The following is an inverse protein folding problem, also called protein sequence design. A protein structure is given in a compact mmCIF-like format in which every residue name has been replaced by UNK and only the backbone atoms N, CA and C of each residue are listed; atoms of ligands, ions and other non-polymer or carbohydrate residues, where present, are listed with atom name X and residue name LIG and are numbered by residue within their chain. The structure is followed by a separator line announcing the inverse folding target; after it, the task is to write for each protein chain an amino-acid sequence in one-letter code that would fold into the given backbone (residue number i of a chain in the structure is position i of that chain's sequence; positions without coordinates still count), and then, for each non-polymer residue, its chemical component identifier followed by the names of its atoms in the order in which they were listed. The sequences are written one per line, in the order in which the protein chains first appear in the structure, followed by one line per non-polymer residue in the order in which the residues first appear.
data_IF_386480382876
#
_entry.id   IF_386480382876
#
_cell.length_a   1.000
_cell.length_b   1.000
_cell.length_c   1.000
_cell.angle_alpha   90.00
_cell.angle_beta   90.00
_cell.angle_gamma   90.00
#
_symmetry.space_group_name_H-M   'P 1'
#
loop_
_entity.id
_entity.type
_entity.pdbx_description
1 polymer ?
#
# COMPACT_ATOMS: atom_id res chain seq x y z
N UNK A 1 15.03 -20.91 8.70
CA UNK A 1 14.24 -20.41 7.88
C UNK A 1 14.62 -19.75 6.64
N UNK A 2 13.96 -19.95 5.61
CA UNK A 2 14.62 -19.76 4.29
C UNK A 2 15.18 -18.77 4.22
N UNK A 3 15.99 -17.85 3.37
CA UNK A 3 16.10 -16.57 3.06
C UNK A 3 15.25 -15.89 1.87
N UNK A 4 15.16 -14.92 1.45
CA UNK A 4 14.35 -14.34 0.38
C UNK A 4 14.51 -15.20 -0.98
N UNK A 5 15.84 -15.23 -1.03
CA UNK A 5 16.56 -15.90 -2.18
C UNK A 5 16.16 -17.43 -2.58
N UNK A 6 15.88 -18.14 -1.25
CA UNK A 6 15.31 -19.71 -1.45
C UNK A 6 14.10 -19.75 -1.61
N UNK A 7 13.35 -18.51 -0.81
CA UNK A 7 11.56 -18.83 -0.88
C UNK A 7 11.61 -18.54 -2.79
N UNK A 8 12.70 -17.52 -3.58
CA UNK A 8 12.54 -17.49 -4.60
C UNK A 8 12.46 -18.78 -5.23
N UNK A 9 13.78 -19.23 -5.26
CA UNK A 9 14.11 -19.80 -6.06
C UNK A 9 12.71 -21.55 -6.04
N UNK A 10 12.11 -21.45 -4.47
CA UNK A 10 10.88 -22.48 -4.96
C UNK A 10 9.66 -21.78 -5.89
N UNK A 11 9.62 -21.03 -5.72
CA UNK A 11 8.75 -19.92 -6.99
C UNK A 11 9.30 -20.30 -8.34
N UNK A 12 10.10 -20.36 -8.44
CA UNK A 12 11.00 -20.80 -9.73
C UNK A 12 10.44 -22.11 -9.62
N UNK A 13 10.84 -23.10 -9.01
CA UNK A 13 9.96 -24.64 -9.53
C UNK A 13 8.60 -24.34 -9.52
N UNK A 14 7.99 -23.72 -8.83
CA UNK A 14 6.59 -23.43 -9.47
C UNK A 14 5.95 -23.63 -10.54
N UNK A 15 6.81 -22.24 -11.20
CA UNK A 15 6.42 -21.53 -12.24
C UNK A 15 6.79 -22.95 -13.74
N UNK A 16 7.95 -23.45 -13.15
CA UNK A 16 8.71 -24.82 -14.49
C UNK A 16 7.96 -25.78 -14.05
N UNK A 17 6.93 -26.15 -12.92
CA UNK A 17 6.35 -27.37 -13.17
C UNK A 17 4.81 -27.20 -13.48
N UNK A 18 4.66 -26.10 -13.37
CA UNK A 18 3.02 -25.97 -13.51
C UNK A 18 2.43 -24.46 -14.02
N UNK A 19 3.64 -23.89 -13.97
CA UNK A 19 3.14 -21.91 -14.65
C UNK A 19 2.25 -21.19 -14.17
N UNK A 20 2.25 -21.75 -12.86
CA UNK A 20 1.22 -21.00 -12.05
C UNK A 20 1.90 -19.73 -10.93
N UNK A 21 0.77 -19.41 -10.60
CA UNK A 21 1.26 -18.39 -8.87
C UNK A 21 0.70 -19.52 -7.74
N UNK A 22 1.65 -20.19 -7.00
CA UNK A 22 1.00 -21.38 -6.19
C UNK A 22 0.18 -20.19 -4.93
N UNK A 23 -0.92 -21.36 -4.73
CA UNK A 23 -1.58 -20.09 -2.94
C UNK A 23 -0.63 -20.06 -1.81
N UNK A 24 -0.75 -19.09 -1.18
CA UNK A 24 0.07 -18.96 0.19
C UNK A 24 0.14 -19.94 0.99
N UNK A 25 -0.86 -21.05 1.15
CA UNK A 25 -0.83 -21.99 2.17
C UNK A 25 0.01 -23.07 1.43
N UNK A 26 0.00 -23.41 -0.19
CA UNK A 26 1.11 -24.17 -0.98
C UNK A 26 2.42 -24.00 -0.57
N UNK A 27 2.82 -22.86 -0.76
CA UNK A 27 3.63 -21.96 -1.07
C UNK A 27 4.28 -22.44 0.32
N UNK A 28 3.60 -21.63 1.35
CA UNK A 28 4.29 -21.75 2.97
C UNK A 28 4.58 -23.39 3.33
N UNK A 29 3.47 -24.29 3.15
CA UNK A 29 4.28 -25.63 3.12
C UNK A 29 5.17 -26.16 2.72
N UNK A 30 5.73 -25.86 1.02
CA UNK A 30 6.83 -26.43 0.85
C UNK A 30 8.10 -25.36 1.50
N UNK A 31 7.91 -23.77 1.60
CA UNK A 31 9.07 -23.36 2.42
C UNK A 31 9.14 -23.72 3.83
N UNK A 32 8.02 -24.29 4.92
CA UNK A 32 8.05 -25.09 5.88
C UNK A 32 9.02 -26.47 5.59
N UNK A 33 9.28 -27.52 4.42
CA UNK A 33 9.69 -28.58 4.07
C UNK A 33 11.17 -28.05 4.08
N UNK A 34 11.16 -27.21 3.70
CA UNK A 34 12.90 -26.43 2.77
C UNK A 34 13.35 -26.02 4.24
N UNK A 35 12.66 -25.76 5.36
CA UNK A 35 13.10 -24.99 6.14
C UNK A 35 13.67 -26.39 7.50
N UNK A 36 12.98 -27.19 7.22
CA UNK A 36 12.93 -28.37 7.80
C UNK A 36 13.93 -29.06 7.35
N UNK A 37 14.60 -29.09 6.01
CA UNK A 37 15.84 -29.51 5.83
C UNK A 37 15.93 -30.48 4.54
N UNK A 38 14.36 -30.42 3.53
CA UNK A 38 14.34 -31.18 2.67
C UNK A 38 15.29 -30.12 1.32
N UNK A 39 15.71 -30.79 0.48
CA UNK A 39 16.70 -29.84 -0.74
C UNK A 39 15.61 -29.53 -1.63
N UNK A 40 16.00 -28.17 -2.86
CA UNK A 40 15.21 -27.72 -3.56
C UNK A 40 14.85 -29.29 -4.83
N UNK A 41 16.28 -30.04 -4.75
CA UNK A 41 16.26 -31.13 -6.03
C UNK A 41 14.54 -31.91 -5.21
N UNK A 42 14.77 -32.49 -3.86
CA UNK A 42 13.73 -33.28 -3.74
C UNK A 42 12.27 -32.24 -3.80
N UNK A 43 11.77 -31.11 -3.33
CA UNK A 43 10.71 -30.47 -3.76
C UNK A 43 10.63 -30.45 -5.15
N UNK A 44 11.05 -30.37 -5.94
CA UNK A 44 11.59 -30.31 -7.22
C UNK A 44 10.44 -31.60 -8.00
N UNK A 45 11.44 -33.06 -7.43
CA UNK A 45 10.64 -34.37 -7.49
C UNK A 45 9.24 -34.34 -6.88
N UNK A 46 8.99 -34.17 -6.27
CA UNK A 46 7.39 -33.83 -5.14
C UNK A 46 6.88 -33.22 -6.64
N UNK A 47 7.03 -31.94 -7.21
CA UNK A 47 6.33 -31.31 -7.69
C UNK A 47 6.55 -32.26 -9.29
N UNK A 48 7.41 -32.71 -9.94
CA UNK A 48 7.45 -33.74 -11.14
C UNK A 48 6.33 -34.97 -10.81
N UNK A 49 6.36 -35.49 -9.15
CA UNK A 49 5.26 -36.82 -9.09
C UNK A 49 3.94 -35.89 -9.24
N UNK A 50 3.62 -34.84 -8.95
CA UNK A 50 2.47 -33.93 -8.82
C UNK A 50 2.17 -33.79 -10.27
N UNK A 51 3.16 -33.07 -10.70
CA UNK A 51 3.12 -32.90 -12.34
C UNK A 51 2.72 -34.34 -13.42
N UNK A 52 3.02 -35.54 -13.30
CA UNK A 52 2.74 -36.79 -13.68
C UNK A 52 1.46 -37.73 -13.58
N UNK A 53 1.10 -37.23 -12.07
CA UNK A 53 0.15 -37.58 -11.49
C UNK A 53 -1.56 -37.22 -11.11
N UNK A 54 -1.08 -35.82 -11.13
CA UNK A 54 -2.74 -35.21 -10.28
C UNK A 54 -2.61 -33.99 -11.68
N UNK A 55 -1.49 -33.58 -12.38
CA UNK A 55 -1.57 -32.30 -13.54
C UNK A 55 -1.41 -32.39 -14.71
N UNK A 56 -1.51 -34.29 -14.79
CA UNK A 56 -0.85 -34.18 -16.08
C UNK A 56 -2.12 -34.14 -18.00
N UNK A 57 -2.63 -33.68 -17.64
CA UNK A 57 -3.76 -33.15 -18.69
C UNK A 57 -2.78 -32.01 -19.04
N UNK A 58 -2.40 -31.25 -17.98
CA UNK A 58 -2.48 -29.29 -17.92
C UNK A 58 -0.51 -29.26 -17.67
N UNK A 59 -0.26 -29.75 -17.69
CA UNK A 59 1.03 -30.52 -17.38
C UNK A 59 1.94 -30.51 -19.39
N UNK A 60 0.99 -32.01 -19.68
CA UNK A 60 1.29 -32.39 -20.28
C UNK A 60 2.33 -33.33 -20.00
N UNK A 61 2.96 -34.03 -19.16
CA UNK A 61 3.95 -34.71 -18.09
C UNK A 61 3.45 -35.88 -18.19
N UNK A 62 3.72 -37.18 -18.42
CA UNK A 62 3.41 -38.52 -18.10
C UNK A 62 4.83 -39.24 -17.79
N UNK A 63 4.82 -40.47 -17.39
CA UNK A 63 5.37 -41.29 -17.20
C UNK A 63 6.33 -41.98 -17.93
N UNK A 64 5.85 -42.19 -19.04
CA UNK A 64 6.42 -42.81 -20.00
C UNK A 64 7.00 -41.82 -21.33
N UNK A 65 6.94 -40.69 -20.97
CA UNK A 65 8.04 -40.02 -21.82
C UNK A 65 9.56 -40.79 -22.05
N UNK A 66 9.81 -39.96 -22.67
CA UNK A 66 11.22 -40.54 -23.08
C UNK A 66 11.79 -39.14 -23.10
N UNK A 67 13.24 -39.04 -22.17
CA UNK A 67 13.89 -37.79 -21.97
C UNK A 67 13.80 -36.61 -22.74
N UNK A 68 14.42 -37.33 -24.26
CA UNK A 68 13.85 -36.51 -25.19
C UNK A 68 12.67 -35.12 -24.95
N UNK A 69 11.56 -36.21 -24.67
CA UNK A 69 10.15 -35.94 -24.75
C UNK A 69 9.83 -34.81 -23.11
N UNK A 70 10.68 -35.15 -22.35
CA UNK A 70 10.52 -34.74 -21.22
C UNK A 70 10.97 -33.25 -21.14
N UNK A 71 12.42 -33.36 -21.84
CA UNK A 71 12.68 -31.95 -22.31
C UNK A 71 12.47 -31.01 -22.70
N UNK A 72 11.62 -31.79 -24.12
CA UNK A 72 11.15 -30.56 -24.84
C UNK A 72 10.03 -30.43 -24.72
N UNK A 73 9.55 -30.82 -23.75
CA UNK A 73 8.18 -30.51 -22.56
C UNK A 73 8.47 -29.17 -22.32
N UNK A 74 9.82 -29.41 -20.94
CA UNK A 74 10.00 -28.63 -20.25
C UNK A 74 10.67 -27.00 -21.02
N UNK A 75 10.97 -27.18 -22.18
CA UNK A 75 11.43 -25.87 -22.98
C UNK A 75 10.23 -25.09 -23.40
N UNK A 76 9.21 -25.99 -23.78
CA UNK A 76 7.67 -25.35 -24.28
C UNK A 76 6.82 -24.50 -22.82
N UNK A 77 6.84 -25.73 -22.13
CA UNK A 77 5.96 -25.66 -20.69
C UNK A 77 6.79 -24.02 -19.83
N UNK A 78 7.75 -24.08 -19.45
CA UNK A 78 8.66 -23.57 -18.49
C UNK A 78 9.10 -22.12 -19.67
N UNK A 79 10.02 -22.14 -20.33
CA UNK A 79 10.60 -21.23 -21.07
C UNK A 79 10.10 -20.55 -22.52
N UNK A 80 8.66 -21.01 -22.72
CA UNK A 80 7.99 -20.79 -23.91
C UNK A 80 8.62 -20.91 -25.09
N UNK A 81 9.62 -21.91 -25.38
CA UNK A 81 10.48 -21.75 -26.15
C UNK A 81 9.84 -23.26 -27.01
N UNK A 82 9.23 -22.46 -28.12
CA UNK A 82 8.27 -23.25 -28.89
C UNK A 82 8.65 -22.88 -30.40
N UNK A 83 8.03 -23.53 -31.43
CA UNK A 83 8.71 -22.77 -32.72
C UNK A 83 9.73 -22.73 -33.21
N UNK A 84 10.34 -21.58 -34.03
CA UNK A 84 11.85 -21.64 -34.07
C UNK A 84 12.61 -21.78 -32.62
N UNK A 85 12.12 -21.13 -31.46
CA UNK A 85 12.90 -21.54 -30.24
C UNK A 85 12.97 -22.75 -29.30
N UNK A 86 12.47 -23.71 -29.66
CA UNK A 86 12.59 -24.92 -29.31
C UNK A 86 13.74 -25.42 -29.37
N UNK A 87 14.21 -26.05 -28.83
CA UNK A 87 15.78 -26.90 -28.30
C UNK A 87 16.39 -27.85 -29.35
N UNK A 88 17.46 -27.46 -29.63
CA UNK A 88 17.79 -28.04 -31.15
C UNK A 88 18.25 -29.11 -30.85
N UNK A 89 18.91 -30.03 -31.62
CA UNK A 89 19.24 -31.24 -31.14
C UNK A 89 20.81 -31.47 -30.04
N UNK A 90 21.43 -30.27 -30.25
CA UNK A 90 22.92 -29.84 -29.73
C UNK A 90 21.62 -29.72 -28.19
N UNK A 91 20.95 -28.93 -28.19
CA UNK A 91 20.84 -28.84 -26.69
C UNK A 91 20.12 -30.19 -26.06
N UNK A 92 19.55 -30.78 -26.52
CA UNK A 92 18.36 -31.57 -25.83
C UNK A 92 19.64 -33.01 -26.08
N UNK A 93 21.04 -32.88 -26.72
CA UNK A 93 22.03 -34.20 -26.29
C UNK A 93 22.52 -33.54 -24.98
N UNK A 94 22.61 -32.37 -25.02
CA UNK A 94 23.57 -31.65 -23.38
C UNK A 94 22.15 -32.32 -22.22
N UNK A 95 20.65 -32.38 -22.03
CA UNK A 95 20.01 -32.07 -21.16
C UNK A 95 19.88 -33.54 -20.97
N UNK A 96 20.13 -34.24 -22.31
CA UNK A 96 19.74 -35.95 -22.10
C UNK A 96 21.40 -36.18 -21.31
N UNK A 97 22.26 -36.10 -21.88
CA UNK A 97 23.12 -36.53 -21.00
C UNK A 97 23.43 -35.78 -19.78
N UNK A 98 23.14 -34.61 -19.19
CA UNK A 98 23.03 -33.71 -17.89
C UNK A 98 21.91 -34.85 -17.35
N UNK A 99 20.70 -35.31 -17.66
CA UNK A 99 19.90 -36.33 -16.80
C UNK A 99 20.43 -37.55 -16.60
N UNK A 100 20.85 -38.00 -17.53
CA UNK A 100 21.58 -39.47 -17.23
C UNK A 100 22.77 -39.46 -16.49
N UNK A 101 23.88 -38.61 -16.73
CA UNK A 101 25.21 -39.01 -16.16
C UNK A 101 25.09 -38.00 -15.08
N UNK A 102 24.95 -36.84 -15.13
CA UNK A 102 25.00 -35.94 -13.86
C UNK A 102 24.46 -36.14 -12.90
N UNK A 103 22.65 -36.43 -13.05
CA UNK A 103 21.65 -36.39 -12.25
C UNK A 103 21.30 -37.81 -11.69
N UNK A 104 21.76 -38.88 -12.66
CA UNK A 104 21.38 -40.57 -12.25
C UNK A 104 19.98 -40.51 -12.80
N UNK A 105 19.65 -40.11 -13.66
CA UNK A 105 17.90 -39.61 -13.95
C UNK A 105 16.99 -38.66 -13.21
N UNK A 106 16.91 -38.27 -12.42
CA UNK A 106 16.79 -37.12 -11.08
C UNK A 106 16.18 -36.30 -12.11
N UNK A 107 14.88 -36.11 -12.59
CA UNK A 107 13.83 -35.46 -13.19
C UNK A 107 13.74 -33.89 -12.34
N UNK A 108 13.64 -33.83 -11.10
CA UNK A 108 13.73 -32.92 -10.16
C UNK A 108 14.96 -32.09 -9.95
N UNK A 109 15.80 -32.87 -9.75
CA UNK A 109 17.41 -31.91 -9.69
C UNK A 109 17.79 -31.46 -11.22
N UNK A 110 17.15 -31.96 -12.52
CA UNK A 110 17.33 -31.38 -13.79
C UNK A 110 16.86 -30.11 -14.52
N UNK A 111 15.76 -30.11 -13.54
CA UNK A 111 15.08 -29.04 -13.42
C UNK A 111 15.37 -27.81 -12.72
N UNK A 112 15.86 -28.38 -11.33
CA UNK A 112 16.48 -27.38 -11.25
C UNK A 112 17.64 -26.55 -12.12
N UNK A 113 18.70 -27.53 -12.08
CA UNK A 113 19.81 -26.97 -12.31
C UNK A 113 19.65 -26.29 -13.88
N UNK A 114 18.48 -26.84 -14.77
CA UNK A 114 18.12 -25.96 -16.07
C UNK A 114 17.30 -24.42 -15.41
N UNK A 115 16.82 -24.51 -14.56
CA UNK A 115 16.32 -22.74 -14.07
C UNK A 115 17.60 -22.26 -14.22
N UNK A 116 18.29 -22.35 -13.05
CA UNK A 116 19.66 -21.76 -12.67
C UNK A 116 20.61 -22.00 -14.07
N UNK A 117 21.27 -22.70 -14.68
CA UNK A 117 21.45 -22.15 -16.13
C UNK A 117 21.22 -20.87 -16.92
N UNK A 118 19.86 -21.53 -16.93
CA UNK A 118 19.16 -20.62 -18.03
C UNK A 118 19.01 -18.87 -17.41
N UNK A 119 18.87 -18.74 -15.88
CA UNK A 119 18.61 -17.56 -15.30
C UNK A 119 20.02 -16.24 -15.51
N UNK A 120 21.65 -17.66 -15.43
CA UNK A 120 22.72 -17.61 -15.71
C UNK A 120 23.28 -16.85 -16.91
N UNK A 121 22.45 -17.70 -18.28
CA UNK A 121 22.61 -17.68 -19.45
C UNK A 121 23.33 -16.42 -20.07
N UNK A 122 23.97 -15.96 -20.38
CA UNK A 122 24.54 -13.96 -20.72
C UNK A 122 23.43 -14.56 -22.35
N UNK A 123 22.60 -13.76 -22.71
CA UNK A 123 21.27 -13.70 -23.68
C UNK A 123 21.44 -12.23 -23.73
N UNK A 124 22.54 -11.09 -23.93
CA UNK A 124 22.70 -10.24 -24.49
C UNK A 124 22.83 -9.83 -25.99
N UNK A 125 22.86 -10.95 -26.42
CA UNK A 125 23.53 -10.89 -28.14
C UNK A 125 21.96 -11.66 -28.51
N UNK A 126 21.07 -12.09 -28.09
CA UNK A 126 20.22 -13.15 -28.29
C UNK A 126 18.84 -12.49 -27.69
N UNK A 127 17.89 -11.35 -28.60
CA UNK A 127 17.02 -11.08 -28.17
C UNK A 127 15.40 -11.89 -28.11
N UNK A 128 15.48 -12.85 -28.87
CA UNK A 128 14.51 -13.97 -28.49
C UNK A 128 14.65 -15.03 -27.43
N UNK A 129 15.94 -15.35 -26.80
CA UNK A 129 16.13 -15.70 -26.20
C UNK A 129 16.27 -14.79 -24.55
N UNK A 130 16.66 -13.64 -24.97
CA UNK A 130 16.35 -12.56 -23.58
C UNK A 130 14.91 -12.26 -23.37
N UNK A 131 14.11 -12.35 -24.21
CA UNK A 131 12.47 -11.85 -24.03
C UNK A 131 11.92 -12.93 -22.90
N UNK A 132 12.55 -14.56 -23.36
CA UNK A 132 12.26 -15.27 -22.64
C UNK A 132 13.09 -15.66 -21.07
N UNK A 133 13.84 -15.13 -21.19
CA UNK A 133 14.87 -14.69 -20.24
C UNK A 133 13.76 -13.49 -19.09
N UNK A 134 13.59 -12.10 -19.59
CA UNK A 134 12.50 -11.82 -19.17
C UNK A 134 11.13 -11.51 -19.09
N UNK A 135 10.86 -12.44 -19.40
CA UNK A 135 9.35 -12.89 -19.26
C UNK A 135 9.33 -13.98 -17.88
N UNK A 136 10.41 -15.15 -17.95
CA UNK A 136 10.28 -15.67 -16.85
C UNK A 136 10.37 -15.12 -15.60
N UNK A 137 11.80 -14.33 -15.41
CA UNK A 137 11.79 -13.23 -14.43
C UNK A 137 10.29 -12.27 -13.94
N UNK A 138 9.85 -11.70 -14.89
CA UNK A 138 8.66 -11.42 -14.75
C UNK A 138 7.44 -12.08 -14.04
N UNK A 139 7.29 -13.16 -14.63
CA UNK A 139 6.44 -14.33 -14.12
C UNK A 139 7.01 -14.85 -12.08
N UNK A 140 8.03 -14.82 -12.20
CA UNK A 140 8.61 -14.91 -10.99
C UNK A 140 8.32 -13.98 -9.57
N UNK A 141 8.54 -12.55 -10.56
CA UNK A 141 8.32 -11.72 -9.82
C UNK A 141 6.68 -11.12 -9.26
N UNK A 142 5.71 -11.70 -10.61
CA UNK A 142 4.63 -11.54 -9.93
C UNK A 142 3.75 -12.57 -8.78
N UNK A 143 4.75 -13.82 -9.06
CA UNK A 143 3.84 -14.65 -8.29
C UNK A 143 4.31 -14.66 -6.75
N UNK A 144 6.10 -13.85 -6.70
CA UNK A 144 6.77 -13.28 -5.19
C UNK A 144 5.22 -12.47 -4.74
N UNK A 145 5.34 -11.31 -5.97
CA UNK A 145 4.39 -10.18 -4.99
C UNK A 145 3.01 -10.62 -4.61
N UNK A 146 2.43 -12.31 -5.24
CA UNK A 146 0.99 -12.40 -4.87
C UNK A 146 1.34 -13.20 -3.89
N UNK A 147 2.21 -14.56 -3.59
CA UNK A 147 1.96 -15.14 -2.96
C UNK A 147 3.33 -15.62 -1.66
N UNK A 148 3.88 -14.54 -1.62
CA UNK A 148 5.23 -14.34 -0.56
C UNK A 148 5.01 -12.98 -0.05
N UNK A 149 4.40 -11.98 -0.55
CA UNK A 149 4.29 -10.66 0.01
C UNK A 149 2.54 -10.44 0.06
N UNK A 150 2.04 -11.28 -0.67
CA UNK A 150 0.47 -10.93 -0.57
C UNK A 150 -0.09 -12.06 0.03
N UNK A 151 -1.72 -12.14 -0.07
CA UNK A 151 -2.39 -13.56 0.21
C UNK A 151 -3.14 -14.16 -0.58
N UNK A 152 -2.55 -14.43 -1.87
CA UNK A 152 -2.80 -14.92 -2.34
C UNK A 152 -3.25 -16.28 -2.26
N UNK A 153 -4.99 -16.69 -2.43
CA UNK A 153 -5.35 -17.80 -2.13
C UNK A 153 -6.15 -18.35 -2.95
N UNK A 154 -6.26 -18.20 -4.48
CA UNK A 154 -6.67 -18.53 -5.47
C UNK A 154 -6.62 -19.81 -6.08
N UNK A 155 -7.59 -20.59 -6.90
CA UNK A 155 -7.42 -21.34 -7.36
C UNK A 155 -6.35 -21.53 -8.17
N UNK A 156 -6.18 -22.99 -8.17
CA UNK A 156 -4.89 -23.50 -9.77
C UNK A 156 -5.12 -22.63 -10.88
N UNK A 157 -6.65 -22.41 -11.36
CA UNK A 157 -6.85 -21.75 -12.62
C UNK A 157 -6.36 -20.48 -12.91
N UNK A 158 -6.74 -19.93 -11.26
CA UNK A 158 -6.61 -18.52 -11.53
C UNK A 158 -4.71 -18.33 -11.61
N UNK A 159 -4.37 -18.88 -10.47
CA UNK A 159 -2.84 -18.49 -10.74
C UNK A 159 -2.13 -19.13 -11.96
N UNK A 160 -3.01 -20.15 -12.57
CA UNK A 160 -1.96 -20.12 -14.16
C UNK A 160 -2.57 -18.87 -15.36
N UNK A 161 -4.17 -18.15 -15.06
CA UNK A 161 -4.46 -17.39 -16.13
C UNK A 161 -4.39 -15.89 -15.85
N UNK A 162 -3.19 -15.77 -14.30
CA UNK A 162 -2.52 -14.68 -13.79
C UNK A 162 -1.28 -14.65 -14.44
N UNK A 163 -0.35 -15.61 -14.73
CA UNK A 163 0.66 -16.00 -15.29
C UNK A 163 0.73 -16.03 -16.81
N UNK A 164 -0.57 -16.72 -17.74
CA UNK A 164 -0.40 -16.14 -18.96
C UNK A 164 -0.16 -14.69 -19.16
N UNK A 165 -0.92 -13.67 -18.78
CA UNK A 165 -0.78 -12.26 -18.91
C UNK A 165 0.60 -11.74 -18.87
N UNK A 166 1.39 -12.57 -18.45
CA UNK A 166 2.77 -11.69 -18.35
C UNK A 166 3.30 -11.92 -19.25
N UNK A 167 4.02 -10.95 -19.64
CA UNK A 167 4.74 -10.92 -21.26
C UNK A 167 6.11 -10.56 -20.58
N UNK A 168 7.56 -10.56 -21.74
CA UNK A 168 8.64 -10.17 -21.40
C UNK A 168 9.03 -9.02 -21.34
N UNK A 169 7.76 -7.71 -21.55
CA UNK A 169 7.56 -6.46 -21.01
C UNK A 169 7.41 -6.02 -19.74
N UNK A 170 8.26 -5.35 -19.05
CA UNK A 170 8.02 -5.07 -17.18
C UNK A 170 7.08 -4.42 -16.74
N UNK A 171 6.32 -3.85 -18.27
CA UNK A 171 4.72 -3.10 -17.77
C UNK A 171 4.04 -4.12 -18.01
N UNK A 172 3.71 -5.33 -18.17
CA UNK A 172 3.06 -6.19 -17.72
C UNK A 172 2.96 -6.97 -16.51
N UNK A 173 4.10 -6.47 -15.46
CA UNK A 173 4.06 -6.87 -14.32
C UNK A 173 3.07 -6.38 -13.75
N UNK A 174 2.56 -4.98 -13.73
CA UNK A 174 1.93 -4.13 -13.00
C UNK A 174 0.46 -4.47 -13.62
N UNK A 175 0.45 -4.52 -15.00
CA UNK A 175 -0.68 -5.09 -15.64
C UNK A 175 -1.42 -6.17 -14.99
N UNK A 176 -0.79 -7.17 -14.46
CA UNK A 176 -1.01 -8.31 -13.94
C UNK A 176 -1.53 -8.36 -12.75
N UNK A 177 -0.63 -8.01 -11.65
CA UNK A 177 -0.72 -7.73 -10.21
C UNK A 177 -2.17 -6.34 -9.81
N UNK A 178 -2.36 -6.01 -11.06
CA UNK A 178 -3.45 -4.96 -10.69
C UNK A 178 -4.77 -5.93 -10.89
N UNK A 179 -4.55 -7.01 -11.50
CA UNK A 179 -5.74 -7.68 -12.13
C UNK A 179 -5.95 -7.97 -13.24
N UNK A 180 -5.21 -7.89 -13.94
CA UNK A 180 -5.29 -7.85 -15.60
C UNK A 180 -6.78 -6.72 -16.01
N UNK A 181 -6.21 -6.07 -16.26
CA UNK A 181 -7.64 -4.37 -16.61
C UNK A 181 -7.84 -4.03 -15.08
N UNK A 182 -7.55 -3.07 -15.03
CA UNK A 182 -8.12 -2.08 -14.41
C UNK A 182 -9.40 -2.46 -14.03
N UNK A 183 -10.31 -3.49 -13.26
CA UNK A 183 -11.42 -3.20 -13.36
C UNK A 183 -11.73 -1.90 -12.76
N UNK A 184 -12.02 -1.23 -13.48
CA UNK A 184 -12.41 0.25 -13.45
C UNK A 184 -14.10 0.37 -13.01
N UNK A 185 -14.59 0.79 -11.92
CA UNK A 185 -15.88 0.57 -11.96
C UNK A 185 -16.53 2.58 -11.72
N UNK A 186 -17.31 2.74 -12.85
CA UNK A 186 -17.76 4.17 -12.70
C UNK A 186 -19.09 3.95 -11.58
N UNK A 187 -19.04 4.49 -10.57
CA UNK A 187 -20.09 4.98 -9.70
C UNK A 187 -21.38 5.78 -10.25
N UNK A 188 -22.59 5.12 -10.02
CA UNK A 188 -23.80 5.79 -10.87
C UNK A 188 -24.58 6.89 -9.81
N UNK A 189 -25.53 7.36 -10.33
CA UNK A 189 -26.91 7.97 -9.42
C UNK A 189 -27.54 7.15 -8.42
N UNK A 190 -27.34 5.84 -8.72
CA UNK A 190 -27.98 4.39 -8.43
C UNK A 190 -27.19 4.32 -7.32
N UNK A 191 -27.74 3.00 -6.01
CA UNK A 191 -27.19 2.74 -5.03
C UNK A 191 -26.32 1.25 -6.45
N UNK A 192 -24.77 1.36 -5.78
CA UNK A 192 -24.00 0.66 -6.65
C UNK A 192 -23.35 -0.44 -5.64
N UNK A 193 -23.60 -1.48 -6.15
CA UNK A 193 -22.95 -3.19 -5.41
C UNK A 193 -21.90 -3.93 -6.55
N UNK A 194 -20.49 -3.23 -6.21
CA UNK A 194 -19.35 -3.62 -7.09
C UNK A 194 -18.41 -4.20 -6.89
N UNK A 195 -17.28 -5.06 -7.35
CA UNK A 195 -16.16 -4.98 -6.75
C UNK A 195 -15.16 -4.45 -8.13
N UNK A 196 -13.94 -4.23 -7.71
CA UNK A 196 -13.00 -3.30 -8.64
C UNK A 196 -12.07 -2.81 -7.82
N UNK A 197 -11.07 -2.84 -8.62
CA UNK A 197 -9.57 -2.42 -8.10
C UNK A 197 -9.69 -0.75 -8.12
N UNK A 198 -10.40 -0.08 -9.37
CA UNK A 198 -10.23 1.45 -9.29
C UNK A 198 -12.14 1.55 -9.32
N UNK A 199 -11.87 2.53 -8.52
CA UNK A 199 -13.76 3.19 -8.12
C UNK A 199 -13.72 4.95 -8.35
N UNK A 200 -14.18 4.89 -9.76
CA UNK A 200 -14.38 6.49 -10.27
C UNK A 200 -15.53 7.07 -9.57
N UNK A 201 -15.89 8.15 -8.55
CA UNK A 201 -17.02 8.58 -8.21
C UNK A 201 -17.07 10.04 -8.69
N UNK A 202 -17.05 9.97 -9.63
CA UNK A 202 -17.52 12.13 -10.49
C UNK A 202 -18.44 12.39 -10.30
N UNK A 203 -18.76 13.66 -10.61
CA UNK A 203 -20.41 14.10 -10.19
C UNK A 203 -20.77 13.85 -11.04
N UNK A 204 -22.70 12.93 -11.10
CA UNK A 204 -22.97 12.54 -12.17
C UNK A 204 -24.36 13.24 -12.49
N UNK A 205 -25.36 13.59 -13.21
CA UNK A 205 -26.71 13.78 -13.35
C UNK A 205 -27.62 13.24 -12.31
N UNK A 206 -28.57 13.93 -11.88
CA UNK A 206 -29.72 13.22 -11.09
C UNK A 206 -30.48 13.11 -12.60
N UNK A 207 -31.58 12.16 -12.33
CA UNK A 207 -32.42 11.59 -13.23
C UNK A 207 -33.06 12.61 -13.95
N UNK A 208 -33.63 13.61 -13.03
CA UNK A 208 -33.85 15.15 -13.98
C UNK A 208 -32.96 15.59 -14.61
N UNK A 209 -31.66 15.24 -15.13
CA UNK A 209 -30.83 15.82 -15.98
C UNK A 209 -30.53 17.52 -15.98
N UNK A 210 -30.80 17.69 -15.26
CA UNK A 210 -30.74 19.53 -14.66
C UNK A 210 -29.46 19.83 -13.30
N UNK A 211 -29.40 18.90 -12.50
CA UNK A 211 -28.53 18.95 -11.29
C UNK A 211 -27.30 17.57 -11.59
N UNK A 212 -26.14 18.25 -11.34
CA UNK A 212 -25.15 17.49 -10.85
C UNK A 212 -25.47 16.78 -9.12
N UNK A 213 -24.88 15.79 -8.86
CA UNK A 213 -24.48 14.80 -7.67
C UNK A 213 -24.06 14.24 -7.43
N UNK A 214 -23.23 13.35 -6.25
CA UNK A 214 -22.39 12.97 -5.98
C UNK A 214 -22.83 11.15 -6.46
N UNK A 215 -22.00 10.78 -7.07
CA UNK A 215 -21.96 9.13 -6.98
C UNK A 215 -21.64 8.23 -6.35
N UNK A 216 -20.60 8.52 -5.39
CA UNK A 216 -20.76 8.00 -4.03
C UNK A 216 -21.76 8.71 -3.27
N UNK A 217 -22.56 7.60 -2.70
CA UNK A 217 -23.69 7.72 -1.75
C UNK A 217 -23.71 7.11 -0.79
N UNK A 218 -24.48 6.96 0.31
CA UNK A 218 -24.29 6.35 1.37
C UNK A 218 -24.98 4.95 1.65
N UNK A 219 -25.63 4.80 0.56
CA UNK A 219 -26.41 3.40 0.19
C UNK A 219 -24.97 2.37 -0.59
N UNK A 220 -24.23 2.94 -0.78
CA UNK A 220 -23.18 1.98 -1.89
C UNK A 220 -22.34 1.16 -1.21
N UNK A 221 -22.27 -0.04 -1.64
CA UNK A 221 -21.23 -1.10 -1.47
C UNK A 221 -20.34 -1.76 -1.92
N UNK A 222 -19.03 -1.29 -1.80
CA UNK A 222 -17.98 -1.42 -2.99
C UNK A 222 -16.96 -2.15 -2.25
N UNK A 223 -16.32 -2.90 -2.83
CA UNK A 223 -15.52 -4.12 -2.29
C UNK A 223 -13.92 -3.91 -3.50
N UNK A 224 -13.02 -3.72 -2.89
CA UNK A 224 -11.61 -3.69 -3.63
C UNK A 224 -11.28 -4.97 -3.83
N UNK A 225 -10.64 -5.20 -5.05
CA UNK A 225 -9.75 -6.55 -5.08
C UNK A 225 -8.57 -5.81 -6.13
N UNK A 226 -7.38 -7.03 -6.06
CA UNK A 226 -6.08 -6.65 -6.40
C UNK A 226 -5.45 -6.12 -5.74
N UNK A 227 -4.14 -5.70 -6.21
CA UNK A 227 -3.49 -4.29 -5.45
C UNK A 227 -3.47 -2.86 -5.11
N UNK A 228 -3.67 -2.72 -4.15
CA UNK A 228 -3.84 -1.19 -4.01
C UNK A 228 -5.64 -0.79 -4.29
N UNK A 229 -6.53 -1.47 -3.82
CA UNK A 229 -7.73 -0.95 -4.32
C UNK A 229 -8.03 0.56 -4.44
N UNK A 230 -8.33 1.81 -5.13
CA UNK A 230 -8.64 2.98 -4.68
C UNK A 230 -9.76 3.62 -5.33
N UNK A 231 -10.16 4.32 -4.53
CA UNK A 231 -11.65 4.70 -4.83
C UNK A 231 -11.34 6.57 -4.97
N UNK A 232 -11.30 6.93 -6.18
CA UNK A 232 -11.36 8.10 -6.50
C UNK A 232 -12.25 9.09 -6.58
N UNK A 233 -12.89 10.18 -6.03
CA UNK A 233 -14.39 10.61 -5.78
C UNK A 233 -14.12 12.03 -5.58
N UNK A 234 -15.12 12.58 -6.41
CA UNK A 234 -15.41 14.11 -6.47
C UNK A 234 -16.68 13.92 -5.35
N UNK A 235 -16.42 14.96 -4.18
CA UNK A 235 -17.62 15.45 -3.01
C UNK A 235 -18.12 16.65 -3.53
N UNK A 236 -19.16 17.14 -4.32
CA UNK A 236 -19.73 18.17 -4.51
C UNK A 236 -20.68 18.83 -3.27
N UNK A 237 -21.93 18.76 -3.90
CA UNK A 237 -23.14 19.45 -3.11
C UNK A 237 -23.78 18.17 -2.67
N UNK A 238 -24.25 18.21 -1.23
CA UNK A 238 -25.36 17.08 -0.83
C UNK A 238 -26.44 17.17 -1.69
N UNK A 239 -26.94 15.91 -2.07
CA UNK A 239 -28.38 15.20 -2.31
C UNK A 239 -28.87 14.69 -1.47
N UNK A 240 -28.37 14.19 0.02
CA UNK A 240 -28.86 13.05 1.22
C UNK A 240 -28.46 13.86 2.00
N UNK A 241 -27.20 14.84 2.24
CA UNK A 241 -26.76 15.27 3.61
C UNK A 241 -25.52 15.68 3.40
N UNK A 242 -25.18 16.48 4.29
CA UNK A 242 -23.94 16.73 4.16
C UNK A 242 -22.66 15.57 4.80
N UNK A 243 -23.09 14.35 4.92
CA UNK A 243 -22.46 13.20 5.14
C UNK A 243 -22.82 11.91 4.55
N UNK A 244 -22.14 11.35 3.76
CA UNK A 244 -21.64 10.43 2.79
C UNK A 244 -21.13 9.04 3.79
N UNK A 245 -21.75 7.72 4.10
CA UNK A 245 -21.10 7.06 5.05
C UNK A 245 -21.31 5.54 4.13
N UNK A 246 -20.71 5.01 3.14
CA UNK A 246 -20.81 4.32 2.21
C UNK A 246 -20.30 2.87 3.02
N UNK A 247 -20.42 1.85 2.67
CA UNK A 247 -19.83 0.62 2.78
C UNK A 247 -18.63 0.21 1.95
N UNK A 248 -17.64 0.18 2.62
CA UNK A 248 -16.58 0.30 1.58
C UNK A 248 -15.41 -0.88 2.32
N UNK A 249 -15.30 -2.31 1.45
CA UNK A 249 -14.54 -3.44 1.97
C UNK A 249 -13.31 -3.77 1.15
N UNK A 250 -12.40 -3.46 2.02
CA UNK A 250 -10.96 -3.66 1.20
C UNK A 250 -10.17 -2.51 0.21
N UNK A 251 -11.02 -1.38 0.31
CA UNK A 251 -10.44 -0.17 -0.80
C UNK A 251 -9.11 0.61 0.29
N UNK A 252 -8.24 0.36 -0.36
CA UNK A 252 -6.65 0.90 0.37
C UNK A 252 -6.04 2.28 0.36
N UNK A 253 -7.01 2.84 -1.12
CA UNK A 253 -6.23 4.23 -0.98
C UNK A 253 -7.55 5.19 -1.55
N UNK A 254 -7.82 6.26 -1.16
CA UNK A 254 -8.89 7.36 -1.32
C UNK A 254 -8.33 9.01 -1.58
N UNK A 255 -8.83 8.75 -3.13
CA UNK A 255 -8.63 10.47 -3.72
C UNK A 255 -9.48 10.83 -3.40
N UNK A 256 -9.50 12.26 -2.86
CA UNK A 256 -10.86 13.02 -2.58
C UNK A 256 -10.44 14.50 -3.26
N UNK A 257 -11.44 14.44 -3.98
CA UNK A 257 -11.58 16.19 -3.80
C UNK A 257 -13.32 16.62 -3.17
N UNK A 258 -12.73 17.81 -2.31
CA UNK A 258 -14.45 18.43 -1.77
C UNK A 258 -14.46 19.69 -2.38
N UNK A 259 -15.22 19.71 -3.55
CA UNK A 259 -15.64 20.60 -4.35
C UNK A 259 -17.03 21.49 -3.94
N UNK A 260 -17.83 20.98 -3.12
CA UNK A 260 -19.20 21.51 -2.87
C UNK A 260 -19.01 23.69 -2.63
N UNK A 261 -19.90 23.83 -2.88
CA UNK A 261 -19.95 25.93 -2.87
C UNK A 261 -21.05 26.01 -2.48
N UNK A 262 -22.44 25.22 -2.60
CA UNK A 262 -23.71 25.52 -1.63
C UNK A 262 -23.49 25.60 0.10
N UNK A 263 -24.78 26.48 0.50
CA UNK A 263 -24.90 25.73 2.08
C UNK A 263 -25.20 24.37 2.44
N UNK A 264 -25.13 23.60 1.12
CA UNK A 264 -24.95 22.30 1.24
C UNK A 264 -24.23 21.37 0.71
N UNK A 265 -22.75 22.00 0.95
CA UNK A 265 -22.09 21.37 0.77
C UNK A 265 -21.66 19.73 1.62
N UNK A 266 -21.15 18.54 0.67
CA UNK A 266 -20.39 17.28 1.32
C UNK A 266 -19.37 17.83 2.52
N UNK A 267 -19.33 17.87 3.51
CA UNK A 267 -18.52 18.08 4.55
C UNK A 267 -18.11 16.65 5.27
N UNK A 268 -18.78 15.77 5.00
CA UNK A 268 -18.43 14.62 5.33
C UNK A 268 -17.73 12.87 4.74
N UNK A 269 -16.97 12.53 4.93
CA UNK A 269 -17.14 11.28 4.57
C UNK A 269 -17.08 10.45 5.54
N UNK A 270 -17.75 9.58 6.25
CA UNK A 270 -18.08 8.80 6.85
C UNK A 270 -17.63 7.12 7.07
N UNK A 271 -16.40 6.67 7.78
CA UNK A 271 -16.15 5.59 7.29
C UNK A 271 -16.63 4.44 8.32
N UNK A 272 -17.34 4.74 8.72
CA UNK A 272 -17.92 3.91 10.23
C UNK A 272 -18.26 2.33 9.73
N UNK A 273 -19.00 2.26 8.77
CA UNK A 273 -19.24 1.18 7.64
C UNK A 273 -18.04 0.58 6.26
N UNK A 274 -17.01 1.08 6.86
CA UNK A 274 -15.61 1.02 6.33
C UNK A 274 -14.77 0.29 6.55
N UNK A 275 -13.65 -0.74 5.90
CA UNK A 275 -12.47 -1.32 6.24
C UNK A 275 -11.27 -1.00 5.22
N UNK A 276 -9.85 -1.12 5.61
CA UNK A 276 -8.91 -1.45 5.13
C UNK A 276 -8.28 -0.01 4.30
N UNK A 277 -8.73 0.87 4.69
CA UNK A 277 -8.32 2.00 4.09
C UNK A 277 -6.75 2.58 4.69
N UNK A 278 -5.54 2.38 3.78
CA UNK A 278 -4.62 2.82 4.21
C UNK A 278 -3.66 4.03 4.13
N UNK A 279 -4.43 4.80 2.45
CA UNK A 279 -3.56 6.02 2.28
C UNK A 279 -5.08 6.70 1.85
N UNK A 280 -5.01 8.44 2.61
CA UNK A 280 -5.83 9.19 2.44
C UNK A 280 -5.63 10.18 1.54
N UNK A 281 -5.57 10.60 0.27
CA UNK A 281 -4.94 11.92 -0.50
C UNK A 281 -6.41 12.82 -0.45
N UNK A 282 -5.81 14.04 -0.15
CA UNK A 282 -6.93 15.30 -0.52
C UNK A 282 -6.17 16.18 -1.50
N UNK A 283 -7.07 15.94 -2.44
CA UNK A 283 -6.48 16.59 -4.27
C UNK A 283 -6.54 18.10 -3.86
N UNK A 284 -7.98 18.69 -3.35
CA UNK A 284 -8.06 19.93 -3.31
C UNK A 284 -9.52 20.00 -2.30
N UNK A 285 -9.53 21.22 -1.25
CA UNK A 285 -11.14 21.55 -0.99
C UNK A 285 -11.10 22.85 -1.79
N UNK A 286 -12.21 23.18 -2.01
CA UNK A 286 -12.80 24.49 -2.63
C UNK A 286 -13.97 24.97 -2.16
N UNK A 287 -14.38 24.42 -0.70
CA UNK A 287 -15.53 24.66 0.40
C UNK A 287 -15.05 26.04 1.27
N UNK A 288 -15.71 26.74 1.03
CA UNK A 288 -15.27 27.89 1.88
C UNK A 288 -15.90 28.03 3.05
N UNK A 289 -15.28 28.24 4.09
CA UNK A 289 -16.36 29.08 5.37
C UNK A 289 -17.02 27.64 6.23
N UNK A 290 -16.31 26.06 5.73
CA UNK A 290 -16.80 24.99 5.49
C UNK A 290 -16.06 24.11 6.55
N UNK A 291 -16.59 22.79 6.80
CA UNK A 291 -15.88 22.06 7.69
C UNK A 291 -15.38 20.74 6.55
N UNK A 292 -14.33 20.26 6.91
CA UNK A 292 -14.34 19.05 5.68
C UNK A 292 -13.68 17.69 6.78
N UNK A 293 -14.08 16.17 6.63
CA UNK A 293 -14.07 15.72 7.32
C UNK A 293 -13.87 14.09 6.64
N UNK A 294 -13.17 13.10 7.52
CA UNK A 294 -12.92 12.03 7.07
C UNK A 294 -12.82 11.28 8.19
N UNK A 295 -14.25 10.60 8.43
CA UNK A 295 -14.49 10.04 10.13
C UNK A 295 -14.47 8.88 10.31
N UNK A 296 -14.75 8.34 11.41
CA UNK A 296 -15.06 7.26 12.13
C UNK A 296 -13.60 6.06 11.44
N UNK A 297 -12.39 6.33 11.06
CA UNK A 297 -11.72 5.14 10.62
C UNK A 297 -11.27 4.49 11.46
N UNK A 298 -11.51 3.08 11.08
CA UNK A 298 -11.74 2.06 12.06
C UNK A 298 -9.81 1.19 12.57
N UNK A 299 -9.05 1.66 11.86
CA UNK A 299 -7.63 1.49 12.07
C UNK A 299 -6.64 2.90 11.54
N UNK A 300 -5.13 3.10 12.25
CA UNK A 300 -4.61 3.94 11.78
C UNK A 300 -4.15 3.76 10.63
N UNK A 301 -4.47 4.92 9.97
CA UNK A 301 -4.04 5.08 8.25
C UNK A 301 -2.38 5.32 8.09
N UNK A 302 -1.43 4.42 7.21
CA UNK A 302 -0.37 4.64 7.05
C UNK A 302 0.01 6.20 6.39
N UNK A 303 -0.45 6.86 5.51
CA UNK A 303 -0.67 8.42 5.42
C UNK A 303 -1.52 9.40 5.11
N UNK A 304 -1.76 10.31 5.41
CA UNK A 304 -2.36 11.29 4.95
C UNK A 304 -1.57 12.48 3.96
N UNK A 305 -2.32 13.01 2.95
CA UNK A 305 -1.70 13.98 2.03
C UNK A 305 -2.75 14.74 2.08
N UNK A 306 -2.51 16.39 2.14
CA UNK A 306 -3.60 17.74 1.98
C UNK A 306 -3.07 17.89 1.27
N UNK A 307 -3.28 18.52 -0.37
CA UNK A 307 -3.01 19.51 -1.30
C UNK A 307 -4.29 20.95 -1.32
N UNK A 308 -3.70 21.80 -1.80
CA UNK A 308 -4.80 22.99 -2.62
C UNK A 308 -5.83 23.21 -1.62
N UNK A 309 -5.80 23.65 -0.35
CA UNK A 309 -6.95 23.84 0.33
C UNK A 309 -7.23 25.61 -0.01
N UNK A 310 -8.47 25.52 -0.27
CA UNK A 310 -8.94 27.33 -0.37
C UNK A 310 -8.60 28.04 0.90
N UNK A 311 -9.01 29.24 0.49
CA UNK A 311 -8.55 31.01 1.55
C UNK A 311 -9.47 30.58 2.78
N UNK A 312 -8.49 29.61 3.98
CA UNK A 312 -8.93 29.52 5.50
C UNK A 312 -10.14 28.70 5.64
N UNK A 313 -9.53 27.21 5.36
CA UNK A 313 -10.75 26.50 5.66
C UNK A 313 -10.95 26.29 7.42
N UNK A 314 -12.15 26.51 7.71
CA UNK A 314 -12.50 26.65 9.43
C UNK A 314 -11.95 25.24 10.24
N UNK A 315 -12.64 23.77 9.31
CA UNK A 315 -12.20 22.73 9.97
C UNK A 315 -11.80 21.51 9.18
N UNK A 316 -10.61 21.29 9.33
CA UNK A 316 -10.10 20.06 8.80
C UNK A 316 -9.81 18.89 9.77
N UNK A 317 -11.08 17.85 8.92
CA UNK A 317 -10.81 16.58 10.36
C UNK A 317 -10.44 15.25 10.17
N UNK A 318 -9.66 14.74 10.53
CA UNK A 318 -9.65 12.83 10.24
C UNK A 318 -9.74 12.34 11.38
N UNK A 319 -10.70 11.35 12.08
CA UNK A 319 -11.12 11.11 13.48
C UNK A 319 -11.29 9.68 13.11
N UNK A 320 -10.49 8.98 14.49
CA UNK A 320 -10.74 7.45 14.48
C UNK A 320 -11.68 7.31 15.19
N UNK A 321 -12.37 5.88 15.55
CA UNK A 321 -12.85 5.13 16.49
C UNK A 321 -12.04 4.89 17.31
N UNK A 322 -12.29 5.28 18.82
CA UNK A 322 -11.61 5.17 19.80
C UNK A 322 -10.63 3.88 19.88
N UNK A 323 -11.20 3.07 19.84
CA UNK A 323 -10.65 1.86 19.62
C UNK A 323 -9.75 1.33 18.84
N UNK A 324 -9.33 2.18 17.87
CA UNK A 324 -8.67 2.09 16.89
C UNK A 324 -7.24 2.50 16.88
N UNK A 325 -7.46 4.29 17.82
CA UNK A 325 -5.94 4.46 18.35
C UNK A 325 -5.91 4.51 19.79
N UNK A 326 -6.40 3.13 20.58
CA UNK A 326 -6.29 2.95 21.41
C UNK A 326 -4.67 2.26 21.59
N UNK A 327 -3.86 3.16 22.61
CA UNK A 327 -2.63 2.45 23.15
C UNK A 327 -2.23 1.19 23.63
N UNK A 328 -2.39 -0.04 22.62
CA UNK A 328 -1.98 -1.20 23.32
C UNK A 328 -0.54 -1.38 23.61
N UNK A 329 -0.26 -1.37 25.20
CA UNK A 329 1.01 -1.57 25.69
C UNK A 329 2.24 -2.29 25.02
N UNK A 330 3.08 -1.01 24.33
CA UNK A 330 4.31 -1.58 23.74
C UNK A 330 4.39 -1.18 22.09
N UNK A 331 2.80 -0.80 21.56
CA UNK A 331 3.27 -0.29 19.76
C UNK A 331 2.83 1.18 19.95
N UNK A 332 3.52 2.29 19.77
CA UNK A 332 3.10 4.14 19.28
C UNK A 332 2.44 3.64 17.72
N UNK A 333 1.23 4.34 18.00
CA UNK A 333 0.77 4.61 16.31
C UNK A 333 1.40 5.04 15.78
N UNK A 334 1.43 5.16 14.44
CA UNK A 334 2.21 6.53 13.72
C UNK A 334 1.43 6.55 12.62
N UNK A 335 1.69 8.02 12.33
CA UNK A 335 0.81 8.58 10.99
C UNK A 335 1.91 9.42 9.99
N UNK A 336 2.17 9.12 8.63
CA UNK A 336 2.39 10.46 7.70
C UNK A 336 1.81 11.39 7.28
N UNK A 337 1.50 12.71 7.75
CA UNK A 337 0.88 13.76 7.12
C UNK A 337 1.47 14.35 6.16
N UNK A 338 1.59 14.61 4.88
CA UNK A 338 1.95 15.51 4.19
C UNK A 338 0.89 16.52 3.66
N UNK A 339 1.48 17.99 3.47
CA UNK A 339 0.75 18.98 3.60
C UNK A 339 1.79 19.71 2.32
N UNK A 340 1.16 20.99 1.43
CA UNK A 340 1.22 21.19 0.24
C UNK A 340 -0.44 22.29 0.07
N UNK A 341 0.25 23.95 0.64
CA UNK A 341 -0.88 24.93 -0.08
C UNK A 341 -2.04 24.56 1.13
N UNK A 342 -1.65 23.79 2.59
CA UNK A 342 -2.97 23.84 3.47
C UNK A 342 -2.80 24.91 4.27
N UNK A 343 -3.89 25.19 3.95
CA UNK A 343 -4.51 26.77 5.14
C UNK A 343 -5.68 26.72 5.76
N UNK A 344 -5.62 25.88 7.42
CA UNK A 344 -6.85 25.66 8.20
C UNK A 344 -6.76 26.50 9.42
N UNK A 345 -8.03 26.57 9.96
CA UNK A 345 -8.33 26.94 11.55
C UNK A 345 -7.77 25.76 12.14
N UNK A 346 -8.35 24.87 12.03
CA UNK A 346 -8.58 23.62 12.93
C UNK A 346 -7.73 22.64 12.33
N UNK A 347 -6.66 21.86 12.48
CA UNK A 347 -6.57 20.40 12.24
C UNK A 347 -6.52 19.42 13.34
N UNK A 348 -7.69 18.76 12.94
CA UNK A 348 -7.98 17.35 13.97
C UNK A 348 -7.13 16.10 12.97
N UNK A 349 -6.46 15.19 14.06
CA UNK A 349 -6.13 14.01 13.79
C UNK A 349 -5.97 13.65 15.51
N UNK A 350 -7.57 13.07 15.44
CA UNK A 350 -7.55 12.50 16.79
C UNK A 350 -8.99 11.18 16.61
N UNK A 351 -9.31 10.20 18.09
CA UNK A 351 -10.63 10.06 18.17
C UNK A 351 -11.53 10.50 18.21
N UNK A 352 -12.79 10.11 17.67
CA UNK A 352 -14.58 10.82 17.17
C UNK A 352 -14.96 10.96 18.59
N UNK A 353 -14.30 11.86 19.46
CA UNK A 353 -15.42 12.07 20.48
C UNK A 353 -14.96 13.93 20.59
N UNK A 354 -15.88 14.30 21.64
CA UNK A 354 -16.15 15.86 22.30
C UNK A 354 -15.01 15.75 22.74
N UNK A 355 -14.25 15.25 23.62
CA UNK A 355 -13.04 14.91 24.46
C UNK A 355 -12.28 13.64 24.05
N UNK A 356 -11.34 13.42 23.11
CA UNK A 356 -10.35 12.53 23.01
C UNK A 356 -9.79 12.19 24.22
N UNK A 357 -9.58 10.89 24.81
CA UNK A 357 -8.89 9.98 25.61
C UNK A 357 -7.32 9.05 24.99
N UNK A 358 -7.55 9.57 23.69
CA UNK A 358 -6.79 8.16 23.15
C UNK A 358 -6.52 8.87 21.64
N UNK A 359 -5.10 8.26 21.24
CA UNK A 359 -4.86 9.40 19.76
C UNK A 359 -3.59 8.35 19.20
N UNK A 360 -2.66 9.30 18.03
CA UNK A 360 -1.94 9.08 17.87
C UNK A 360 -0.35 9.44 18.61
N UNK A 361 -0.06 8.77 18.62
CA UNK A 361 1.57 9.13 19.55
C UNK A 361 2.52 9.78 18.61
N UNK A 362 2.57 9.02 17.60
CA UNK A 362 4.07 9.91 16.54
C UNK A 362 3.10 10.04 15.22
N UNK A 363 3.22 11.57 15.04
CA UNK A 363 3.10 12.51 13.83
C UNK A 363 4.59 12.59 12.81
N UNK A 364 4.54 12.02 11.45
CA UNK A 364 5.80 12.59 10.82
C UNK A 364 4.72 13.52 10.09
N UNK A 365 4.93 15.08 9.97
CA UNK A 365 4.47 15.62 9.30
C UNK A 365 5.29 16.27 8.36
N UNK A 366 5.41 15.92 7.03
CA UNK A 366 6.10 16.76 5.98
C UNK A 366 5.09 17.78 5.01
N UNK A 367 6.31 19.57 5.09
CA UNK A 367 5.70 20.42 4.72
C UNK A 367 6.28 20.86 3.41
N UNK A 368 5.59 20.68 2.11
CA UNK A 368 6.00 20.59 1.05
C UNK A 368 5.27 21.54 -0.35
N UNK A 369 5.80 21.92 -1.40
CA UNK A 369 5.23 22.59 -2.44
C UNK A 369 4.58 24.00 -1.46
N UNK A 370 3.88 24.23 -1.35
CA UNK A 370 3.56 26.22 -1.05
C UNK A 370 3.06 26.18 0.42
N UNK A 371 3.49 27.02 1.25
CA UNK A 371 3.45 27.28 2.20
C UNK A 371 2.03 27.00 3.13
N UNK A 372 2.50 26.42 4.18
CA UNK A 372 1.25 25.71 4.91
C UNK A 372 0.74 26.41 6.39
N UNK A 373 -0.18 26.45 6.46
CA UNK A 373 -0.87 27.63 7.93
C UNK A 373 -1.64 26.59 8.83
N UNK A 374 -1.34 25.80 9.61
CA UNK A 374 -2.47 24.86 10.98
C UNK A 374 -2.70 26.61 12.37
N UNK A 375 -4.03 26.48 12.00
CA UNK A 375 -4.03 27.89 13.30
C UNK A 375 -3.96 27.28 14.65
N UNK A 376 -4.93 26.03 14.94
CA UNK A 376 -5.31 24.99 15.87
C UNK A 376 -4.54 23.13 15.64
N UNK A 377 -4.00 23.13 16.39
CA UNK A 377 -3.45 21.23 15.97
C UNK A 377 -3.59 20.73 17.42
N UNK A 378 -4.90 19.94 16.62
CA UNK A 378 -5.65 18.63 17.84
C UNK A 378 -4.94 17.32 17.88
N UNK A 379 -4.00 16.88 18.87
CA UNK A 379 -3.62 15.71 18.35
C UNK A 379 -3.44 15.30 20.26
N UNK A 380 -4.55 14.45 20.49
CA UNK A 380 -4.60 13.56 22.20
C UNK A 380 -3.62 12.48 21.75
N UNK A 381 -2.75 12.83 22.80
CA UNK A 381 -1.82 11.83 22.96
C UNK A 381 -0.82 11.11 22.10
N UNK A 382 -0.45 12.52 21.31
CA UNK A 382 0.83 12.98 20.35
C UNK A 382 1.68 12.88 21.63
N UNK A 383 2.99 12.01 21.66
CA UNK A 383 4.28 12.23 22.22
C UNK A 383 5.41 12.50 21.01
N UNK A 384 5.43 12.18 20.02
CA UNK A 384 5.99 12.65 19.19
C UNK A 384 5.59 13.11 17.74
N UNK A 385 5.75 14.82 17.71
CA UNK A 385 6.03 15.60 16.40
C UNK A 385 6.83 15.58 15.53
N UNK A 386 7.26 14.70 14.32
CA UNK A 386 8.84 14.92 13.21
C UNK A 386 7.83 15.55 12.57
N UNK A 387 8.46 17.18 12.10
CA UNK A 387 8.56 17.89 11.11
C UNK A 387 9.52 18.06 9.80
N UNK A 388 9.24 17.68 8.82
CA UNK A 388 10.07 17.88 7.84
C UNK A 388 10.14 18.81 6.53
N UNK A 389 10.75 18.66 5.32
CA UNK A 389 10.24 19.17 4.22
C UNK A 389 11.12 20.76 3.40
N UNK A 390 10.62 21.36 2.58
CA UNK A 390 11.00 22.47 2.23
C UNK A 390 9.75 23.33 1.65
N UNK A 391 8.90 23.41 2.36
CA UNK A 391 7.89 24.72 2.45
C UNK A 391 8.24 24.89 4.00
N UNK A 392 7.39 26.18 4.25
CA UNK A 392 7.18 27.24 5.83
C UNK A 392 6.23 26.53 5.98
N UNK A 393 5.76 26.17 6.94
CA UNK A 393 5.18 25.81 8.16
C UNK A 393 4.87 26.53 9.36
N UNK A 394 3.72 26.93 9.29
CA UNK A 394 3.15 27.63 10.82
C UNK A 394 2.04 26.83 11.61
N UNK A 395 2.47 26.51 12.48
CA UNK A 395 1.22 26.05 13.79
C UNK A 395 1.01 26.78 15.06
N UNK A 396 0.03 27.96 14.97
CA UNK A 396 -0.17 29.00 15.34
C UNK A 396 -1.11 28.37 17.15
N UNK A 397 -1.21 27.28 16.82
CA UNK A 397 -1.36 26.51 18.67
C UNK A 397 -1.61 25.13 18.92
N UNK A 398 -1.47 24.19 19.98
CA UNK A 398 -1.77 23.06 19.66
C UNK A 398 -2.86 23.07 21.30
N UNK A 399 -3.79 21.76 20.70
CA UNK A 399 -4.40 21.21 21.79
C UNK A 399 -4.61 19.67 21.90
N UNK A 400 -4.67 19.45 22.85
CA UNK A 400 -4.76 17.87 23.50
C UNK A 400 -3.47 17.13 23.28
N UNK A 401 -2.29 18.43 23.51
CA UNK A 401 -0.59 17.50 23.50
C UNK A 401 -0.39 17.69 24.85
N UNK A 402 -1.44 18.35 25.97
CA UNK A 402 -0.90 18.78 27.32
C UNK A 402 0.08 17.36 28.14
N UNK A 403 0.81 17.11 28.56
CA UNK A 403 0.91 15.82 29.50
C UNK A 403 1.17 14.68 28.16
N UNK A 404 1.19 15.00 27.22
CA UNK A 404 1.65 13.61 26.01
C UNK A 404 3.01 13.76 25.44
N UNK A 405 2.91 15.34 24.84
CA UNK A 405 4.12 15.65 24.03
C UNK A 405 5.15 15.95 24.27
N UNK A 406 6.24 15.07 24.17
CA UNK A 406 7.47 14.93 24.91
C UNK A 406 8.63 15.54 23.77
N UNK A 407 8.49 15.14 22.34
CA UNK A 407 9.41 15.43 21.15
C UNK A 407 8.87 16.24 20.18
N UNK A 408 8.82 17.52 19.59
CA UNK A 408 9.05 18.38 18.58
C UNK A 408 10.45 18.30 17.79
N UNK A 409 10.75 17.25 16.33
CA UNK A 409 11.86 17.48 16.19
C UNK A 409 11.59 17.95 14.45
N UNK A 410 11.60 19.09 14.19
CA UNK A 410 11.46 20.32 12.99
C UNK A 410 13.61 19.94 11.98
N UNK A 411 14.26 19.04 13.00
CA UNK A 411 15.51 19.08 12.12
C UNK A 411 15.44 19.20 10.88
N UNK A 412 14.85 18.54 10.16
CA UNK A 412 14.36 17.87 8.66
C UNK A 412 13.97 18.84 7.84
N UNK A 413 13.56 20.18 8.52
CA UNK A 413 12.91 21.56 7.56
C UNK A 413 13.98 22.11 7.06
N UNK A 414 14.18 22.28 5.75
CA UNK A 414 15.09 23.25 4.88
C UNK A 414 14.58 24.86 5.00
N UNK A 415 13.16 25.18 5.79
CA UNK A 415 13.04 26.25 5.57
C UNK A 415 11.97 26.82 7.09
N UNK A 416 11.03 28.04 6.73
CA UNK A 416 11.14 28.73 7.94
C UNK A 416 10.13 27.71 8.76
N UNK A 417 10.13 27.38 10.22
CA UNK A 417 9.05 26.77 11.04
C UNK A 417 8.51 27.74 11.51
N UNK A 418 7.20 28.20 12.31
CA UNK A 418 6.67 28.76 13.39
C UNK A 418 6.17 27.40 13.77
N UNK A 419 6.14 27.97 15.42
CA UNK A 419 5.48 26.99 16.53
C UNK A 419 5.43 27.85 17.18
N UNK A 420 4.07 27.59 17.92
CA UNK A 420 3.53 28.87 19.12
C UNK A 420 3.12 26.90 20.06
N UNK A 421 4.03 26.93 21.38
CA UNK A 421 4.09 25.94 22.23
C UNK A 421 3.73 26.39 23.68
N UNK A 422 2.84 27.39 23.53
CA UNK A 422 2.22 27.96 24.79
C UNK A 422 1.70 26.75 25.66
N UNK A 423 0.32 26.08 25.05
CA UNK A 423 -0.43 25.33 25.52
C UNK A 423 1.43 23.64 26.31
N UNK A 424 1.66 23.79 24.68
CA UNK A 424 2.46 22.05 25.11
C UNK A 424 3.17 21.75 26.47
N UNK A 425 4.23 23.52 26.45
CA UNK A 425 5.23 23.17 27.85
C UNK A 425 4.13 23.56 29.08
N UNK A 426 2.98 23.71 29.58
CA UNK A 426 2.28 24.03 30.58
C UNK A 426 1.82 22.72 30.86
N UNK A 427 1.97 21.69 30.66
CA UNK A 427 1.74 20.53 31.11
C UNK A 427 1.78 20.09 33.14
N UNK A 428 0.88 20.71 33.59
CA UNK A 428 0.47 19.76 35.20
C UNK A 428 -0.57 19.33 35.05
N UNK A 429 -1.38 18.30 34.04
CA UNK A 429 -2.32 17.46 33.61
C UNK A 429 -2.38 16.81 33.27
N UNK A 430 -1.67 15.54 33.64
CA UNK A 430 -2.72 14.27 33.47
C UNK A 430 -2.28 13.66 35.55
N UNK A 431 -2.99 14.46 36.56
CA UNK A 431 -2.79 14.47 37.57
C UNK A 431 -1.91 13.94 38.70
N UNK A 432 -0.91 13.70 37.98
CA UNK A 432 0.70 13.63 38.05
C UNK A 432 1.13 15.21 38.40
N UNK A 433 1.53 15.01 39.75
CA UNK A 433 2.46 16.38 39.71
C UNK A 433 4.07 16.44 39.39
N UNK A 434 3.97 16.15 38.25
CA UNK A 434 5.27 16.14 37.49
C UNK A 434 5.30 16.62 35.90
N UNK A 435 6.14 17.81 35.44
CA UNK A 435 6.41 17.96 34.06
C UNK A 435 6.84 17.23 34.00
N UNK A 436 5.94 16.58 32.41
CA UNK A 436 6.72 15.81 31.53
C UNK A 436 7.50 16.67 30.45
N UNK A 437 9.07 16.13 30.49
CA UNK A 437 10.06 17.17 29.66
C UNK A 437 9.77 16.84 28.09
N UNK A 438 9.54 18.27 27.60
CA UNK A 438 9.57 18.44 26.28
C UNK A 438 10.75 19.15 25.65
N UNK A 439 11.52 18.80 24.66
CA UNK A 439 12.15 18.40 23.67
C UNK A 439 11.91 19.41 22.07
N UNK A 440 12.53 20.37 22.02
CA UNK A 440 12.16 20.93 20.58
C UNK A 440 13.28 21.00 20.29
N UNK A 441 13.28 20.86 18.58
CA UNK A 441 14.59 21.19 17.75
C UNK A 441 13.89 21.77 16.58
N UNK A 442 14.53 22.76 15.86
CA UNK A 442 14.12 23.33 14.80
C UNK A 442 14.85 23.06 14.12
N UNK A 443 14.91 23.42 12.19
CA UNK A 443 15.81 23.17 11.18
C UNK A 443 16.43 24.55 10.72
N UNK A 444 16.85 24.21 9.49
CA UNK A 444 17.15 25.27 8.90
C UNK A 444 16.18 26.47 8.26
N UNK A 445 17.01 27.76 8.96
CA UNK A 445 15.57 28.69 8.34
C UNK A 445 15.48 29.79 9.49
N UNK A 446 14.87 31.13 9.25
CA UNK A 446 14.31 32.02 10.44
C UNK A 446 13.18 31.53 11.02
N UNK A 447 13.51 29.92 11.93
CA UNK A 447 12.51 29.61 12.67
C UNK A 447 11.97 30.07 13.83
N UNK A 448 10.79 30.19 14.50
CA UNK A 448 10.24 31.17 15.39
C UNK A 448 9.21 29.90 16.62
N UNK A 449 9.89 30.09 18.00
CA UNK A 449 9.41 28.98 18.79
C UNK A 449 8.55 30.12 19.67
N UNK A 450 7.17 30.28 20.06
CA UNK A 450 6.97 30.97 20.94
C UNK A 450 6.54 30.34 22.19
N UNK A 451 6.66 30.24 23.07
CA UNK A 451 6.83 29.56 24.88
C UNK A 451 6.76 30.51 25.80
N UNK A 452 5.76 30.26 26.77
CA UNK A 452 5.38 30.97 27.99
C UNK A 452 6.00 30.40 29.46
N UNK A 453 5.69 29.26 29.50
CA UNK A 453 5.92 28.85 30.53
C UNK A 453 7.25 27.34 30.50
N UNK A 454 7.80 27.61 30.16
CA UNK A 454 9.10 26.57 29.78
C UNK A 454 9.75 25.79 31.17
N UNK A 455 9.46 24.71 31.23
CA UNK A 455 10.26 23.80 32.44
C UNK A 455 11.59 23.84 33.24
N UNK A 456 12.39 23.36 33.62
CA UNK A 456 13.25 23.10 34.44
C UNK A 456 14.26 21.91 33.36
N UNK A 457 13.09 20.73 32.48
CA UNK A 457 13.62 19.85 32.08
C UNK A 457 13.23 20.11 30.67
N UNK A 458 12.48 21.07 30.28
CA UNK A 458 12.37 21.08 28.83
C UNK A 458 13.79 21.82 28.10
N UNK A 459 13.54 21.65 26.73
CA UNK A 459 14.62 22.15 25.81
C UNK A 459 14.12 22.60 24.52
N UNK A 460 14.40 23.66 24.34
CA UNK A 460 14.40 24.00 22.82
C UNK A 460 16.06 24.35 22.34
N UNK A 461 16.20 23.91 21.11
CA UNK A 461 17.25 23.90 20.15
C UNK A 461 17.01 24.33 18.97
N UNK A 462 17.05 25.75 18.57
CA UNK A 462 16.94 26.70 17.56
C UNK A 462 17.80 25.84 16.56
N UNK A 463 17.98 25.72 15.41
CA UNK A 463 18.65 25.02 13.86
C UNK A 463 19.51 26.22 13.47
N UNK A 464 19.63 26.09 12.12
CA UNK A 464 20.70 27.45 11.64
C UNK A 464 19.15 28.15 10.96
N UNK A 465 19.77 29.65 11.32
CA UNK A 465 19.30 31.06 10.75
C UNK A 465 19.15 32.06 11.57
N UNK A 466 18.55 33.28 11.08
CA UNK A 466 18.51 34.29 12.30
C UNK A 466 16.90 34.23 12.84
#
# INVERSE_FOLDING_TARGET
MATLAEKKEILELYIAWFNRVPDSAGLSFWITEFDNGSSLSYISGKFYEAAVTQFSAETGYSSGMSDNAFITQLYDGVMGRTGDLAPNETELAYWVNALNNDQNGDKGALVERMVNEIQAFDASNNAPIQAVKDKFANKVYVAEQLALIGTFTGSIAEGKTILTNVTEDAASISAVLDGGASSSYNLSNSTDQATANQFLADLVYAPSGVTRINSLQSDDQITGSGTNPTLTAILGDASEGSTIAPIMNGIETLNLSFLGSSGNAVETLDLQNSTGVKTINIDRITTNDGQVAVANMKSVVDSIVVNNVSSSLERLTFSFVEEAVTGTSGSSDSISLSLSGTNTNHLYLEAANNNPTEGIETINLISNGDSNTIGTFHAEDLEVLNISGSAAININAFEHVNGSLTTVNASGMSNNVSLNLDTAFSAIQDNSNSNIALTVQTGSGNDQVQATSIGTTDRITMGTGT
#
